data_IF_887126508313
#
_entry.id   IF_887126508313
#
_cell.length_a   1.000
_cell.length_b   1.000
_cell.length_c   1.000
_cell.angle_alpha   90.00
_cell.angle_beta   90.00
_cell.angle_gamma   90.00
#
_symmetry.space_group_name_H-M   'P 1'
#
loop_
_entity.id
_entity.type
_entity.pdbx_description
1 polymer ?
#
# COMPACT_ATOMS: atom_id res chain seq x y z
N UNK A 1 -15.58 -8.08 -54.62
CA UNK A 1 -15.41 -7.25 -53.69
C UNK A 1 -15.67 -7.95 -52.32
N UNK A 2 -16.15 -8.68 -51.79
CA UNK A 2 -16.47 -9.25 -50.32
C UNK A 2 -15.13 -9.81 -49.81
N UNK A 3 -14.11 -10.55 -50.84
CA UNK A 3 -12.55 -10.99 -50.27
C UNK A 3 -11.54 -9.91 -49.60
N UNK A 4 -11.59 -8.66 -50.87
CA UNK A 4 -10.69 -7.62 -50.10
C UNK A 4 -11.29 -6.86 -48.54
N UNK A 5 -12.36 -7.14 -48.53
CA UNK A 5 -13.25 -6.65 -47.25
C UNK A 5 -12.55 -8.17 -46.19
N UNK A 6 -12.86 -8.73 -46.85
CA UNK A 6 -12.19 -9.27 -45.31
C UNK A 6 -10.92 -9.61 -45.11
N UNK A 7 -9.63 -9.54 -46.24
CA UNK A 7 -8.59 -9.28 -45.87
C UNK A 7 -8.46 -8.43 -45.26
N UNK A 8 -8.80 -6.76 -45.81
CA UNK A 8 -8.39 -6.12 -44.64
C UNK A 8 -8.95 -5.96 -43.24
N UNK A 9 -9.83 -6.41 -43.31
CA UNK A 9 -10.52 -7.02 -41.48
C UNK A 9 -9.65 -7.81 -40.70
N UNK A 10 -9.15 -8.69 -41.76
CA UNK A 10 -7.90 -9.57 -40.89
C UNK A 10 -7.11 -8.89 -40.51
N UNK A 11 -6.41 -7.72 -41.71
CA UNK A 11 -5.02 -7.14 -41.50
C UNK A 11 -5.32 -5.77 -40.37
N UNK A 12 -6.53 -5.52 -40.26
CA UNK A 12 -7.14 -4.81 -39.32
C UNK A 12 -6.85 -5.36 -37.58
N UNK A 13 -7.47 -6.31 -37.85
CA UNK A 13 -7.47 -7.39 -36.44
C UNK A 13 -6.28 -7.76 -35.94
N UNK A 14 -5.02 -8.03 -36.71
CA UNK A 14 -3.89 -8.34 -36.36
C UNK A 14 -3.02 -7.26 -35.75
N UNK A 15 -3.16 -5.63 -36.64
CA UNK A 15 -3.18 -5.11 -35.72
C UNK A 15 -3.69 -4.09 -34.35
N UNK A 16 -4.46 -4.41 -34.49
CA UNK A 16 -5.22 -4.22 -33.18
C UNK A 16 -4.88 -4.85 -32.38
N UNK A 17 -4.78 -6.54 -31.97
CA UNK A 17 -4.01 -7.64 -31.55
C UNK A 17 -2.76 -7.16 -30.91
N UNK A 18 -2.23 -6.94 -31.82
CA UNK A 18 -0.41 -6.65 -31.77
C UNK A 18 -0.65 -5.27 -30.46
N UNK A 19 -1.30 -4.25 -30.69
CA UNK A 19 -1.53 -2.74 -30.07
C UNK A 19 -2.05 -3.20 -28.65
N UNK A 20 -3.11 -4.49 -28.75
CA UNK A 20 -3.59 -4.15 -27.49
C UNK A 20 -2.57 -5.55 -26.84
N UNK A 21 -1.67 -6.27 -27.16
CA UNK A 21 -0.19 -6.66 -26.37
C UNK A 21 0.41 -6.16 -25.90
N UNK A 22 0.74 -4.81 -26.72
CA UNK A 22 1.74 -3.45 -26.55
C UNK A 22 0.94 -3.17 -25.31
N UNK A 23 0.16 -2.32 -25.32
CA UNK A 23 -0.83 -2.10 -23.85
C UNK A 23 -0.31 -3.17 -22.40
N UNK A 24 -0.86 -4.09 -23.35
CA UNK A 24 -1.29 -5.10 -21.62
C UNK A 24 0.53 -5.19 -21.21
N UNK A 25 1.35 -5.23 -21.98
CA UNK A 25 2.94 -5.71 -21.67
C UNK A 25 3.11 -3.91 -21.20
N UNK A 26 3.18 -2.92 -21.49
CA UNK A 26 3.23 -2.00 -20.62
C UNK A 26 2.57 -1.68 -19.18
N UNK A 27 1.27 -1.90 -19.25
CA UNK A 27 0.61 -1.93 -17.93
C UNK A 27 1.37 -2.85 -17.17
N UNK A 28 1.94 -4.35 -17.76
CA UNK A 28 2.26 -4.57 -16.39
C UNK A 28 3.92 -4.23 -16.13
N UNK A 29 4.53 -3.83 -16.81
CA UNK A 29 5.77 -2.89 -16.68
C UNK A 29 5.41 -1.69 -15.10
N UNK A 30 4.46 -1.39 -16.11
CA UNK A 30 4.03 0.01 -14.71
C UNK A 30 4.08 -0.27 -13.63
N UNK A 31 2.77 -1.79 -13.25
CA UNK A 31 2.74 -2.48 -12.00
C UNK A 31 4.14 -3.01 -11.17
N UNK A 32 5.07 -3.26 -12.21
CA UNK A 32 6.05 -4.14 -11.35
C UNK A 32 7.21 -3.07 -11.45
N UNK A 33 6.99 -1.56 -11.64
CA UNK A 33 8.09 -0.69 -11.81
C UNK A 33 8.20 -0.22 -10.54
N UNK A 34 9.46 0.29 -10.39
CA UNK A 34 9.71 0.68 -8.78
C UNK A 34 8.57 2.34 -8.90
N UNK A 35 8.16 2.58 -7.47
CA UNK A 35 7.21 3.27 -6.97
C UNK A 35 7.41 5.00 -7.55
N UNK A 36 6.84 5.96 -7.54
CA UNK A 36 7.30 7.75 -7.34
C UNK A 36 7.58 8.02 -5.78
N UNK A 37 7.57 7.34 -5.19
CA UNK A 37 7.43 7.35 -3.76
C UNK A 37 9.21 7.80 -2.97
N UNK A 38 9.45 8.99 -2.83
CA UNK A 38 11.11 9.12 -2.45
C UNK A 38 11.29 8.94 -0.97
N UNK A 39 10.47 9.18 0.07
CA UNK A 39 10.31 8.80 1.53
C UNK A 39 9.31 7.85 1.87
N UNK A 40 9.61 6.80 2.91
CA UNK A 40 8.54 6.20 3.31
C UNK A 40 7.71 6.43 3.63
N UNK A 41 5.99 6.16 3.83
CA UNK A 41 5.01 6.78 4.34
C UNK A 41 3.94 5.68 5.41
N UNK A 42 3.27 6.10 5.90
CA UNK A 42 2.23 5.60 7.04
C UNK A 42 1.03 5.51 6.25
N UNK A 43 0.66 4.62 5.34
CA UNK A 43 -0.51 4.58 5.05
C UNK A 43 -1.36 3.53 5.95
N UNK A 44 -2.75 4.46 5.97
CA UNK A 44 -3.67 3.95 7.03
C UNK A 44 -5.05 3.34 6.14
N UNK A 45 -5.21 2.03 6.33
CA UNK A 45 -5.95 1.11 5.72
C UNK A 45 -6.92 1.36 6.70
N UNK A 46 -8.86 1.68 6.43
CA UNK A 46 -9.60 1.76 7.65
C UNK A 46 -9.92 0.15 7.24
N UNK A 47 -10.87 -0.15 8.31
CA UNK A 47 -12.26 -1.61 8.39
C UNK A 47 -12.90 -1.03 7.42
N UNK A 48 -13.61 -1.75 6.64
CA UNK A 48 -14.53 -1.77 5.65
C UNK A 48 -13.93 -0.85 4.29
N UNK A 49 -12.38 -0.90 4.27
CA UNK A 49 -12.20 -0.26 2.91
C UNK A 49 -11.53 -1.41 2.20
N UNK A 50 -11.80 -0.54 0.76
CA UNK A 50 -11.24 -1.63 -0.30
C UNK A 50 -10.02 -1.26 -1.16
N UNK A 51 -9.90 -2.03 -2.29
CA UNK A 51 -8.81 -1.50 -3.14
C UNK A 51 -9.04 -0.34 -3.87
N UNK A 52 -10.37 0.04 -4.03
CA UNK A 52 -10.25 1.70 -5.05
C UNK A 52 -9.75 2.25 -4.09
N UNK A 53 -10.73 2.56 -2.87
CA UNK A 53 -10.28 3.50 -1.93
C UNK A 53 -8.84 3.75 -1.47
N UNK A 54 -8.19 2.60 -0.91
CA UNK A 54 -7.17 2.78 -0.81
C UNK A 54 -5.98 3.07 -2.07
N UNK A 55 -5.89 2.29 -3.37
CA UNK A 55 -5.42 3.48 -4.22
C UNK A 55 -5.21 4.39 -4.75
N UNK A 56 -6.92 5.41 -4.64
CA UNK A 56 -7.14 6.42 -4.44
C UNK A 56 -6.22 7.56 -3.79
N UNK A 57 -6.15 7.06 -1.95
CA UNK A 57 -5.39 7.61 -1.10
C UNK A 57 -3.73 7.64 -1.76
N UNK A 58 -2.98 6.04 -2.03
CA UNK A 58 -1.97 5.95 -2.30
C UNK A 58 -1.69 6.82 -3.73
N UNK A 59 -2.26 7.03 -4.66
CA UNK A 59 -2.14 8.21 -5.97
C UNK A 59 -2.25 9.90 -5.19
N UNK A 60 -3.25 10.16 -4.52
CA UNK A 60 -3.18 11.63 -3.51
C UNK A 60 -2.01 11.67 -2.69
N UNK A 61 -1.60 10.32 -2.12
CA UNK A 61 0.18 10.73 -1.29
C UNK A 61 1.36 10.37 -2.26
N UNK A 62 0.86 10.43 -3.36
CA UNK A 62 2.29 9.80 -4.73
C UNK A 62 2.79 8.56 -4.84
N UNK A 63 2.12 7.72 -3.79
CA UNK A 63 2.71 6.62 -3.38
C UNK A 63 2.54 5.36 -5.10
N UNK A 64 1.98 5.26 -5.77
CA UNK A 64 1.61 4.99 -7.24
C UNK A 64 1.28 5.46 -8.31
N UNK A 65 1.69 5.03 -9.16
CA UNK A 65 1.77 6.27 -10.72
C UNK A 65 0.28 5.80 -10.94
N UNK A 66 -0.70 5.05 -10.95
CA UNK A 66 -2.13 5.36 -11.11
C UNK A 66 -3.07 4.01 -10.27
N UNK A 67 -3.65 5.10 -9.50
CA UNK A 67 -4.82 4.03 -8.84
C UNK A 67 -5.67 2.97 -9.45
N UNK A 68 -5.73 3.11 -11.31
CA UNK A 68 -7.01 2.11 -11.47
C UNK A 68 -5.66 1.10 -11.87
N UNK A 69 -3.88 1.14 -12.15
CA UNK A 69 -3.19 0.25 -12.71
C UNK A 69 -3.28 -0.52 -11.57
N UNK A 70 -3.33 -0.49 -10.17
CA UNK A 70 -2.90 -0.59 -8.76
C UNK A 70 -4.26 -1.45 -8.85
N UNK A 71 -5.09 -1.02 -8.62
CA UNK A 71 -7.08 -1.91 -8.72
C UNK A 71 -6.40 -3.23 -9.63
N UNK A 72 -6.29 -2.86 -10.38
CA UNK A 72 -6.42 -4.01 -12.10
C UNK A 72 -5.28 -4.85 -11.67
N UNK A 73 -4.14 -4.66 -11.08
CA UNK A 73 -2.92 -5.63 -10.60
C UNK A 73 -3.58 -6.33 -9.37
N UNK A 74 -3.91 -5.86 -8.55
CA UNK A 74 -4.71 -6.56 -7.11
C UNK A 74 -5.51 -7.52 -7.72
N UNK A 75 -6.60 -6.94 -8.48
CA UNK A 75 -7.66 -8.05 -9.36
C UNK A 75 -7.06 -9.06 -9.90
N UNK A 76 -5.98 -8.90 -10.41
CA UNK A 76 -5.34 -10.29 -11.84
C UNK A 76 -4.59 -11.09 -10.75
N UNK A 77 -4.03 -10.44 -9.47
CA UNK A 77 -3.63 -11.30 -8.26
C UNK A 77 -4.47 -12.04 -7.72
N UNK A 78 -5.58 -11.73 -7.93
CA UNK A 78 -6.39 -12.01 -7.24
C UNK A 78 -6.63 -11.55 -5.36
N UNK A 79 -6.18 -10.44 -5.32
CA UNK A 79 -5.58 -10.20 -3.72
C UNK A 79 -6.72 -8.93 -3.40
N UNK A 80 -7.41 -8.31 -4.46
CA UNK A 80 -8.47 -7.67 -3.75
C UNK A 80 -9.51 -7.46 -2.74
N UNK A 81 -9.80 -8.96 -2.57
CA UNK A 81 -10.11 -9.59 -1.15
C UNK A 81 -9.32 -9.60 0.05
N UNK A 82 -7.89 -9.43 -0.05
CA UNK A 82 -6.92 -9.94 0.73
C UNK A 82 -6.31 -8.71 1.58
N UNK A 83 -7.12 -7.91 1.05
CA UNK A 83 -6.96 -6.27 1.82
C UNK A 83 -7.26 -6.34 3.62
N UNK A 84 -5.83 -6.01 4.02
CA UNK A 84 -6.15 -5.58 5.70
C UNK A 84 -6.46 -4.71 6.09
N UNK A 85 -7.31 -4.46 7.13
CA UNK A 85 -7.29 -3.08 7.74
C UNK A 85 -5.85 -2.85 9.37
N UNK A 86 -5.42 -1.49 8.51
CA UNK A 86 -4.50 -1.38 9.77
C UNK A 86 -3.18 -0.05 8.90
N UNK A 87 -2.58 0.22 9.72
CA UNK A 87 -1.28 0.97 9.12
C UNK A 87 0.00 0.00 8.65
N UNK A 88 0.65 0.52 7.56
CA UNK A 88 1.30 0.35 6.49
C UNK A 88 2.45 0.99 6.61
N UNK A 89 3.63 0.46 6.77
CA UNK A 89 4.94 0.95 6.15
C UNK A 89 4.96 0.73 4.44
N UNK A 90 5.11 2.11 3.75
CA UNK A 90 5.38 2.31 2.46
C UNK A 90 6.89 2.59 2.51
N UNK A 91 7.34 1.46 1.74
CA UNK A 91 8.99 1.87 1.79
C UNK A 91 9.40 2.91 0.27
N UNK A 92 10.13 3.77 0.12
CA UNK A 92 10.47 4.18 -1.28
C UNK A 92 10.86 3.60 -1.91
N UNK A 93 10.63 3.79 -3.24
CA UNK A 93 10.75 2.96 -4.55
C UNK A 93 10.04 1.81 -4.73
N UNK A 94 8.69 1.67 -3.83
CA UNK A 94 8.15 -0.30 -3.65
C UNK A 94 7.15 0.20 -4.70
N UNK A 95 7.37 -0.90 -5.48
CA UNK A 95 6.15 -1.13 -6.60
C UNK A 95 4.73 -1.14 -6.14
N UNK A 96 3.83 -1.15 -7.15
CA UNK A 96 2.40 -1.33 -6.95
C UNK A 96 2.16 -2.61 -6.54
N UNK A 97 2.96 -3.76 -7.13
CA UNK A 97 3.04 -4.80 -6.82
C UNK A 97 3.40 -5.39 -5.14
N UNK A 98 4.58 -4.76 -4.95
CA UNK A 98 4.90 -4.50 -3.38
C UNK A 98 4.28 -4.07 -2.39
N UNK A 99 3.38 -3.21 -3.17
CA UNK A 99 2.33 -2.44 -1.81
C UNK A 99 1.24 -2.96 -1.86
N UNK A 100 0.60 -3.99 -2.69
CA UNK A 100 -0.21 -4.94 -2.58
C UNK A 100 -0.12 -6.41 -2.01
N UNK A 101 1.16 -6.74 -2.44
CA UNK A 101 1.60 -6.95 -0.88
C UNK A 101 1.71 -7.14 0.34
N UNK A 102 2.44 -5.83 0.40
CA UNK A 102 2.43 -5.57 2.54
C UNK A 102 0.92 -5.00 3.06
N UNK A 103 -0.25 -4.88 1.96
CA UNK A 103 -1.47 -4.44 2.52
C UNK A 103 -2.52 -5.70 2.94
N UNK A 104 -1.56 -6.78 1.63
CA UNK A 104 -2.44 -7.94 1.92
C UNK A 104 -1.80 -9.32 2.83
N UNK A 105 -0.84 -8.92 3.04
CA UNK A 105 0.07 -10.17 3.46
C UNK A 105 -0.25 -10.48 5.14
N UNK A 106 -1.29 -9.74 5.97
CA UNK A 106 -1.97 -9.82 7.23
C UNK A 106 -0.67 -9.55 7.60
N UNK A 107 -1.56 -9.87 9.43
CA UNK A 107 -0.37 -9.59 10.65
C UNK A 107 -0.38 -8.33 10.89
N UNK A 108 0.06 -7.43 12.31
CA UNK A 108 0.25 -6.53 12.88
C UNK A 108 0.77 -5.16 12.09
N UNK A 109 0.22 -4.14 12.40
CA UNK A 109 0.43 -2.91 11.69
C UNK A 109 1.68 -2.89 11.96
N UNK A 110 2.12 -2.13 10.56
CA UNK A 110 3.44 -1.81 10.72
C UNK A 110 4.23 -0.22 10.92
N UNK A 111 3.69 0.62 10.96
CA UNK A 111 3.41 1.66 10.86
C UNK A 111 2.37 2.40 12.39
N UNK A 112 3.14 3.94 12.94
CA UNK A 112 2.05 4.08 13.74
C UNK A 112 3.11 4.45 14.86
N UNK A 113 2.06 4.35 16.04
CA UNK A 113 1.88 4.41 17.51
C UNK A 113 2.37 2.87 18.14
N UNK A 114 3.34 2.49 18.71
CA UNK A 114 3.10 1.05 19.46
C UNK A 114 2.57 1.83 21.00
N UNK A 115 2.34 0.92 22.09
CA UNK A 115 2.08 1.42 23.24
C UNK A 115 2.25 0.19 24.09
N UNK A 116 3.55 0.40 24.14
CA UNK A 116 4.25 -0.97 25.28
C UNK A 116 4.24 -1.03 26.30
N UNK A 117 3.04 -1.83 27.35
CA UNK A 117 2.56 -1.92 28.62
C UNK A 117 3.35 -2.95 29.51
N UNK A 118 4.91 -2.38 30.17
CA UNK A 118 5.12 -3.48 31.38
C UNK A 118 4.84 -3.75 32.01
N UNK A 119 4.49 -4.96 32.61
CA UNK A 119 3.71 -5.04 33.70
C UNK A 119 4.89 -6.02 34.43
N UNK A 120 5.26 -5.47 35.74
CA UNK A 120 5.92 -6.40 37.03
C UNK A 120 5.02 -6.49 38.25
N UNK A 121 5.91 -7.24 39.02
CA UNK A 121 4.79 -7.73 40.37
C UNK A 121 4.87 -6.72 41.35
N UNK A 122 5.65 -5.36 41.31
CA UNK A 122 5.43 -4.29 42.27
C UNK A 122 5.36 -2.87 41.22
N UNK A 123 5.63 -3.07 40.05
CA UNK A 123 5.67 -1.77 39.01
C UNK A 123 5.01 -1.51 37.88
N UNK A 124 3.93 -1.18 37.42
CA UNK A 124 3.62 -1.40 36.03
C UNK A 124 4.51 0.24 35.27
N UNK A 125 4.63 -0.27 34.21
CA UNK A 125 5.11 1.17 33.09
C UNK A 125 4.93 1.43 31.78
N UNK A 126 4.14 2.41 31.57
CA UNK A 126 3.50 2.19 29.66
C UNK A 126 4.58 3.02 28.91
N UNK A 127 5.39 2.60 28.30
CA UNK A 127 6.32 3.30 26.57
C UNK A 127 5.41 3.72 25.77
N UNK A 128 5.19 4.60 25.44
CA UNK A 128 4.26 5.11 23.71
C UNK A 128 5.92 5.54 23.16
N UNK A 129 5.82 4.31 21.72
CA UNK A 129 7.21 4.81 20.27
C UNK A 129 5.89 5.09 19.54
N UNK A 130 6.49 5.90 18.80
CA UNK A 130 5.95 6.17 17.71
C UNK A 130 6.86 6.30 16.13
N UNK A 131 6.52 5.41 15.23
CA UNK A 131 7.30 4.97 14.08
C UNK A 131 7.33 6.20 13.34
N UNK A 132 8.68 6.84 13.21
CA UNK A 132 8.76 7.59 12.07
C UNK A 132 9.32 7.11 10.39
N UNK A 133 8.48 7.54 9.93
CA UNK A 133 8.89 6.83 8.52
C UNK A 133 9.57 7.20 7.55
N UNK A 134 10.62 8.99 8.14
CA UNK A 134 11.67 8.96 7.60
C UNK A 134 12.89 8.66 7.87
N UNK A 135 13.02 8.14 9.24
CA UNK A 135 14.27 7.21 9.81
C UNK A 135 13.96 5.52 9.97
N UNK A 136 12.98 5.12 9.96
CA UNK A 136 12.01 3.61 10.22
C UNK A 136 12.48 3.54 11.39
N UNK A 137 13.05 4.20 12.04
CA UNK A 137 13.02 3.90 13.74
C UNK A 137 11.69 3.98 14.60
N UNK A 138 11.70 3.73 15.40
CA UNK A 138 10.69 4.10 16.75
C UNK A 138 10.99 4.43 17.67
N UNK A 139 10.71 6.17 17.84
CA UNK A 139 11.20 6.95 18.72
C UNK A 139 9.88 6.91 19.83
N UNK A 140 10.58 7.42 21.21
CA UNK A 140 9.76 7.41 22.20
C UNK A 140 9.60 8.96 22.80
N UNK A 141 7.85 8.74 22.21
CA UNK A 141 6.80 9.61 22.60
C UNK A 141 6.59 10.04 24.29
N UNK A 142 6.74 9.08 25.04
CA UNK A 142 6.20 9.03 26.54
C UNK A 142 6.31 8.05 27.16
N UNK A 143 7.14 7.76 28.46
CA UNK A 143 6.88 6.72 29.40
C UNK A 143 6.55 7.23 30.85
N UNK A 144 5.45 6.84 31.43
CA UNK A 144 5.14 7.23 32.57
C UNK A 144 4.06 5.46 33.20
N UNK A 145 3.96 5.51 34.29
CA UNK A 145 3.29 4.61 35.10
C UNK A 145 1.77 5.27 35.44
N UNK A 146 1.06 3.99 34.65
CA UNK A 146 -0.49 4.58 35.23
C UNK A 146 -0.97 4.37 36.58
N UNK A 147 -1.80 5.14 36.92
CA UNK A 147 -1.86 5.57 38.21
C UNK A 147 -0.99 5.88 39.31
N UNK A 148 0.03 6.49 38.98
CA UNK A 148 1.17 7.22 39.63
C UNK A 148 1.45 8.61 38.94
N UNK A 149 2.04 8.60 37.89
CA UNK A 149 2.34 9.90 36.93
C UNK A 149 1.41 9.95 36.68
N UNK A 150 1.61 11.68 35.76
CA UNK A 150 0.22 12.40 35.90
C UNK A 150 0.20 11.94 34.34
N UNK A 151 -0.64 11.76 33.42
CA UNK A 151 -0.85 11.22 31.90
C UNK A 151 -0.26 12.08 31.21
N UNK A 152 0.97 12.36 29.90
CA UNK A 152 1.43 13.18 29.43
C UNK A 152 0.49 13.62 28.56
N UNK A 153 0.50 14.62 27.60
CA UNK A 153 -0.23 15.49 27.42
C UNK A 153 -0.27 15.56 25.38
N UNK A 154 0.71 14.26 25.14
CA UNK A 154 1.30 13.64 23.99
C UNK A 154 0.34 12.81 23.50
N UNK A 155 -1.07 13.79 22.93
CA UNK A 155 -2.17 13.08 22.03
C UNK A 155 -2.19 13.83 21.01
#
# INVERSE_FOLDING_TARGET
MWRHIASNAVTFLIVALFLLGGIIMWGRGQYDAPGPLTQAICLQVERGSNMRTVGDNLAEQEAVTSASIFRIGAEYEKKTRALKAGSFLIQPDASMQEIVDTVTRGGASTCGTEVVYRIGINRLSTQVRELDPATSRFVERAEFTPGVDEVPEVY
#
